data_IF_544393618762
#
_entry.id   IF_544393618762
#
_cell.length_a   1.000
_cell.length_b   1.000
_cell.length_c   1.000
_cell.angle_alpha   90.00
_cell.angle_beta   90.00
_cell.angle_gamma   90.00
#
_symmetry.space_group_name_H-M   'P 1'
#
loop_
_entity.id
_entity.type
_entity.pdbx_description
1 polymer ?
#
# COMPACT_ATOMS: atom_id res chain seq x y z
N UNK A 1 7.31 53.53 10.03
CA UNK A 1 9.00 52.18 9.96
C UNK A 1 8.62 51.26 10.49
N UNK A 2 7.81 49.82 9.91
CA UNK A 2 9.36 48.67 9.27
C UNK A 2 10.34 48.57 10.32
N UNK A 3 10.37 47.13 10.91
CA UNK A 3 10.76 46.42 10.57
C UNK A 3 10.18 44.68 10.82
N UNK A 4 10.55 43.88 9.62
CA UNK A 4 10.30 42.78 9.46
C UNK A 4 11.13 41.71 9.23
N UNK A 5 11.17 40.33 10.27
CA UNK A 5 11.85 39.83 10.49
C UNK A 5 12.20 38.64 11.39
N UNK A 6 11.62 37.22 11.46
CA UNK A 6 11.88 36.78 10.14
C UNK A 6 11.42 35.11 10.56
N UNK A 7 10.41 34.59 9.51
CA UNK A 7 9.69 33.46 9.78
C UNK A 7 10.79 32.76 10.28
N UNK A 8 11.32 31.76 11.03
CA UNK A 8 12.00 29.91 10.76
C UNK A 8 11.35 29.81 9.85
N UNK A 9 11.49 29.20 8.21
CA UNK A 9 11.62 27.82 7.59
C UNK A 9 12.25 26.62 8.59
N UNK A 10 11.25 26.67 9.07
CA UNK A 10 11.88 25.09 9.51
C UNK A 10 12.10 24.12 8.83
N UNK A 11 13.26 23.27 7.93
CA UNK A 11 13.54 22.57 7.30
C UNK A 11 13.11 21.38 7.32
N UNK A 12 11.75 21.02 6.41
CA UNK A 12 10.96 19.67 6.64
C UNK A 12 11.58 18.40 6.36
N UNK A 13 12.74 18.03 7.38
CA UNK A 13 13.27 16.99 6.75
C UNK A 13 12.10 15.56 6.62
N UNK A 14 12.46 15.39 5.19
CA UNK A 14 11.10 14.46 4.52
C UNK A 14 11.55 12.70 5.02
N UNK A 15 11.97 12.59 6.43
CA UNK A 15 12.60 11.05 6.78
C UNK A 15 11.05 10.52 7.58
N UNK A 16 10.22 9.52 6.49
CA UNK A 16 9.08 9.02 7.04
C UNK A 16 9.84 8.15 8.26
N UNK A 17 10.07 9.20 9.62
CA UNK A 17 10.12 8.32 11.28
C UNK A 17 9.39 6.99 11.14
N UNK A 18 9.93 6.02 11.85
CA UNK A 18 9.83 4.47 11.65
C UNK A 18 8.06 3.91 12.05
N UNK A 19 7.29 3.43 11.46
CA UNK A 19 5.68 3.17 11.76
C UNK A 19 5.84 1.90 12.66
N UNK A 20 6.97 1.62 13.51
CA UNK A 20 6.99 0.74 14.69
C UNK A 20 6.70 0.61 15.63
N UNK A 21 6.16 1.84 16.10
CA UNK A 21 5.97 1.47 17.71
C UNK A 21 4.50 1.98 17.99
N UNK A 22 3.00 2.21 17.38
CA UNK A 22 2.03 2.71 17.53
C UNK A 22 1.14 1.57 17.94
N UNK A 23 1.29 0.35 17.14
CA UNK A 23 0.12 -0.62 17.66
C UNK A 23 -1.11 0.01 16.89
N UNK A 24 -1.08 0.86 16.01
CA UNK A 24 -3.06 1.09 15.13
C UNK A 24 -2.87 -0.36 14.27
N UNK A 25 -4.32 -0.29 13.79
CA UNK A 25 -5.13 -1.38 13.13
C UNK A 25 -4.74 -0.68 11.42
N UNK A 26 -3.60 -1.30 10.75
CA UNK A 26 -2.46 -0.47 9.61
C UNK A 26 -3.73 -1.29 8.25
N UNK A 27 -4.35 -1.91 8.40
CA UNK A 27 -5.22 -2.38 7.33
C UNK A 27 -6.04 -2.24 6.77
N UNK A 28 -6.99 -1.15 7.43
CA UNK A 28 -8.15 -0.52 7.10
C UNK A 28 -7.73 1.59 6.77
N UNK A 29 -7.15 1.45 5.30
CA UNK A 29 -8.09 3.00 4.81
C UNK A 29 -9.34 2.58 4.22
N UNK A 30 -10.46 2.85 4.45
CA UNK A 30 -11.34 3.46 3.98
C UNK A 30 -10.32 4.28 2.59
N UNK A 31 -11.03 3.86 1.64
CA UNK A 31 -10.31 4.83 0.38
C UNK A 31 -11.00 6.32 0.58
N UNK A 32 -9.73 6.91 0.10
CA UNK A 32 -9.65 8.67 0.32
C UNK A 32 -10.84 9.09 -0.25
N UNK A 33 -12.00 8.36 -1.48
CA UNK A 33 -12.64 8.62 -1.95
C UNK A 33 -13.88 8.49 -1.01
N UNK A 34 -14.18 7.47 -0.28
CA UNK A 34 -15.47 7.05 0.48
C UNK A 34 -15.89 8.19 1.64
N UNK A 35 -14.48 9.01 2.67
CA UNK A 35 -14.87 10.03 3.47
C UNK A 35 -14.81 11.51 3.02
N UNK A 36 -14.89 11.44 1.71
CA UNK A 36 -15.29 12.76 0.95
C UNK A 36 -17.35 13.08 0.42
N UNK A 37 -17.62 11.87 1.11
CA UNK A 37 -19.05 11.76 0.65
C UNK A 37 -20.02 11.74 2.48
N UNK A 38 -20.05 12.45 3.19
CA UNK A 38 -20.73 13.34 3.90
C UNK A 38 -20.38 14.15 5.23
N UNK A 39 -20.28 15.35 4.94
CA UNK A 39 -20.59 16.62 6.23
C UNK A 39 -21.22 17.92 4.94
N UNK A 40 -22.52 17.74 5.09
CA UNK A 40 -22.83 18.75 3.99
C UNK A 40 -22.48 20.30 4.35
N UNK A 41 -22.10 21.20 3.82
CA UNK A 41 -22.06 22.44 4.29
C UNK A 41 -21.45 22.80 2.52
N UNK A 42 -22.07 23.03 1.49
CA UNK A 42 -21.35 23.26 0.42
C UNK A 42 -21.51 24.66 0.63
N UNK A 43 -20.03 25.24 0.69
CA UNK A 43 -19.77 26.82 0.33
C UNK A 43 -19.06 26.81 -0.94
N UNK A 44 -19.28 27.98 -1.39
CA UNK A 44 -19.29 28.28 -3.24
C UNK A 44 -17.53 27.84 -3.65
N UNK A 45 -16.83 27.28 -2.44
CA UNK A 45 -15.05 27.18 -3.21
C UNK A 45 -15.29 25.16 -3.75
N UNK A 46 -16.27 24.72 -3.40
CA UNK A 46 -16.01 23.23 -4.09
C UNK A 46 -16.06 23.45 -5.61
N UNK A 47 -16.73 24.40 -6.32
CA UNK A 47 -16.56 24.32 -7.54
C UNK A 47 -15.86 25.01 -8.39
N UNK A 48 -15.09 25.77 -7.75
CA UNK A 48 -13.87 25.69 -8.32
C UNK A 48 -12.83 24.88 -8.07
N UNK A 49 -13.03 24.08 -7.12
CA UNK A 49 -11.91 22.74 -7.30
C UNK A 49 -12.15 21.91 -8.07
N UNK A 50 -13.41 21.48 -8.47
CA UNK A 50 -13.79 20.41 -9.54
C UNK A 50 -13.70 21.46 -10.70
N UNK A 51 -13.70 22.73 -11.04
CA UNK A 51 -13.36 22.75 -12.56
C UNK A 51 -12.12 23.32 -12.58
N UNK A 52 -11.07 23.33 -11.99
CA UNK A 52 -9.76 23.32 -11.40
C UNK A 52 -8.87 21.84 -11.89
N UNK A 53 -9.89 21.12 -11.82
CA UNK A 53 -9.58 20.00 -11.99
C UNK A 53 -9.60 19.18 -13.64
N UNK A 54 -9.83 20.36 -14.54
CA UNK A 54 -9.83 20.26 -15.83
C UNK A 54 -8.55 20.88 -16.08
N UNK A 55 -7.46 21.43 -15.39
CA UNK A 55 -6.81 21.53 -15.84
C UNK A 55 -5.39 20.59 -16.34
N UNK A 56 -4.79 21.08 -16.87
CA UNK A 56 -3.90 19.90 -17.60
C UNK A 56 -3.03 19.85 -16.15
N UNK A 57 -3.24 18.54 -15.57
CA UNK A 57 -1.95 17.74 -14.67
C UNK A 57 -0.24 18.39 -14.84
N UNK A 58 0.05 18.17 -13.84
CA UNK A 58 1.36 18.65 -14.21
C UNK A 58 2.06 17.26 -14.26
N UNK A 59 3.75 17.35 -14.65
CA UNK A 59 4.61 16.17 -14.54
C UNK A 59 4.76 15.35 -13.59
N UNK A 60 4.71 16.40 -12.34
CA UNK A 60 5.15 15.62 -11.20
C UNK A 60 3.33 14.81 -10.70
N UNK A 61 2.01 15.62 -11.01
CA UNK A 61 1.00 14.46 -10.51
C UNK A 61 0.89 13.33 -11.34
N UNK A 62 1.18 13.46 -12.89
CA UNK A 62 1.36 12.18 -13.41
C UNK A 62 2.20 11.54 -13.11
N UNK A 63 3.33 11.42 -12.63
CA UNK A 63 4.17 10.41 -12.09
C UNK A 63 3.89 9.81 -10.96
N UNK A 64 3.37 10.71 -9.62
CA UNK A 64 2.44 9.98 -9.03
C UNK A 64 1.45 9.11 -9.27
N UNK A 65 0.33 9.65 -10.21
CA UNK A 65 -0.46 8.75 -11.01
C UNK A 65 -0.01 7.66 -11.34
N UNK A 66 1.17 7.58 -12.33
CA UNK A 66 1.65 6.56 -12.72
C UNK A 66 2.04 5.91 -11.55
N UNK A 67 2.51 5.92 -10.58
CA UNK A 67 3.24 4.38 -9.28
C UNK A 67 1.69 4.56 -8.78
N UNK A 68 0.82 5.10 -8.57
CA UNK A 68 -0.30 5.26 -7.84
C UNK A 68 -0.92 4.05 -8.57
N UNK A 69 -1.25 3.98 -9.61
CA UNK A 69 -1.86 2.64 -10.24
C UNK A 69 -1.39 1.82 -10.53
N UNK A 70 0.71 1.64 -10.75
CA UNK A 70 0.54 0.47 -10.45
C UNK A 70 0.49 -0.56 -9.20
N UNK A 71 0.50 0.66 -8.71
CA UNK A 71 0.67 -0.33 -6.43
C UNK A 71 -0.80 -0.65 -6.82
N UNK A 72 -1.71 0.11 -6.69
CA UNK A 72 -2.93 -0.62 -6.22
C UNK A 72 -3.96 -1.31 -7.38
N UNK A 73 -3.65 -1.17 -8.95
CA UNK A 73 -4.27 -2.50 -10.01
C UNK A 73 -3.36 -4.07 -9.70
N UNK A 74 -1.68 -3.60 -9.63
CA UNK A 74 -1.03 -5.34 -9.94
C UNK A 74 -0.40 -5.67 -8.65
N UNK A 75 -0.42 -4.82 -7.51
CA UNK A 75 0.52 -5.11 -6.33
C UNK A 75 -0.56 -6.58 -5.81
N UNK A 76 -1.67 -6.39 -5.46
CA UNK A 76 -2.35 -7.37 -5.19
C UNK A 76 -2.43 -8.91 -5.95
N UNK A 77 -2.34 -8.69 -7.91
CA UNK A 77 -1.90 -9.71 -8.48
C UNK A 77 -0.58 -10.48 -8.24
N UNK A 78 0.30 -9.53 -7.88
CA UNK A 78 1.82 -10.09 -8.00
C UNK A 78 2.19 -11.33 -6.87
N UNK A 79 1.16 -10.56 -5.46
CA UNK A 79 1.41 -11.02 -3.97
C UNK A 79 0.81 -12.47 -4.12
N UNK A 80 -0.24 -12.10 -4.83
CA UNK A 80 -1.30 -13.68 -4.92
C UNK A 80 -0.73 -14.80 -5.76
N UNK A 81 -0.01 -14.16 -7.07
CA UNK A 81 0.62 -15.48 -7.69
C UNK A 81 1.93 -15.91 -6.87
N UNK A 82 2.76 -15.10 -5.53
CA UNK A 82 3.19 -15.59 -4.48
C UNK A 82 2.90 -16.57 -3.78
N UNK A 83 1.61 -15.94 -3.47
CA UNK A 83 1.05 -16.99 -2.11
C UNK A 83 -0.16 -18.13 -3.18
N UNK A 84 0.14 -18.18 -3.83
CA UNK A 84 -1.04 -19.06 -4.98
C UNK A 84 0.11 -20.35 -5.03
N UNK A 85 1.40 -19.96 -5.15
CA UNK A 85 2.06 -20.90 -5.34
C UNK A 85 3.02 -21.48 -4.41
N UNK A 86 2.66 -21.42 -2.99
CA UNK A 86 3.45 -21.61 -1.71
C UNK A 86 2.01 -21.91 -0.44
N UNK A 87 0.58 -21.79 -0.92
CA UNK A 87 -0.66 -21.67 -0.04
C UNK A 87 -1.24 -22.46 -1.39
N UNK A 88 -1.37 -24.27 -0.77
CA UNK A 88 -2.83 -24.42 -1.50
C UNK A 88 -4.13 -24.34 -1.21
N UNK A 89 -5.17 -23.87 -1.79
CA UNK A 89 -6.21 -23.87 -1.80
C UNK A 89 -6.81 -24.49 -0.16
N UNK A 90 -6.58 -25.84 -0.03
CA UNK A 90 -7.15 -26.86 0.90
C UNK A 90 -6.72 -26.19 2.35
N UNK A 91 -5.45 -25.48 2.27
CA UNK A 91 -4.55 -24.87 3.44
C UNK A 91 -5.21 -23.69 3.91
N UNK A 92 -6.13 -23.01 3.17
CA UNK A 92 -6.97 -21.66 3.47
C UNK A 92 -7.74 -22.65 4.68
N UNK A 93 -8.43 -23.44 4.31
CA UNK A 93 -9.97 -23.60 4.73
C UNK A 93 -9.51 -24.65 6.25
N UNK A 94 -8.05 -24.62 6.37
CA UNK A 94 -7.64 -25.60 7.39
C UNK A 94 -6.93 -24.36 8.41
N UNK A 95 -6.36 -23.34 7.79
CA UNK A 95 -6.04 -22.01 8.71
C UNK A 95 -7.21 -21.38 9.43
N UNK A 96 -8.23 -21.45 8.71
CA UNK A 96 -9.32 -20.30 9.55
C UNK A 96 -9.42 -20.09 11.10
N UNK A 97 -8.95 -21.13 11.99
CA UNK A 97 -8.96 -20.64 13.35
C UNK A 97 -8.14 -19.84 12.94
N UNK A 98 -6.76 -19.99 12.73
CA UNK A 98 -5.90 -19.19 13.03
C UNK A 98 -6.13 -17.58 12.28
N UNK A 99 -6.72 -17.48 11.50
CA UNK A 99 -7.16 -16.38 11.10
C UNK A 99 -8.17 -15.43 11.48
N UNK A 100 -9.15 -16.53 12.89
CA UNK A 100 -10.09 -15.85 13.58
C UNK A 100 -9.07 -14.69 14.78
N UNK A 101 -8.14 -15.47 15.09
CA UNK A 101 -7.29 -15.42 16.05
C UNK A 101 -6.59 -13.47 15.67
N UNK A 102 -6.23 -13.46 14.62
CA UNK A 102 -5.20 -12.21 14.10
C UNK A 102 -6.52 -10.84 14.31
N UNK A 103 -6.14 -9.51 14.74
CA UNK A 103 -6.76 -8.95 14.66
C UNK A 103 -7.12 -8.01 12.86
N UNK A 104 -8.25 -8.38 12.67
CA UNK A 104 -8.57 -7.70 11.49
C UNK A 104 -9.92 -6.58 11.19
N UNK A 105 -9.56 -5.37 10.29
CA UNK A 105 -11.17 -4.94 10.04
C UNK A 105 -11.85 -5.09 9.94
N UNK A 106 -13.04 -4.34 9.53
CA UNK A 106 -14.47 -4.30 9.33
C UNK A 106 -14.58 -5.21 7.83
N UNK A 107 -13.60 -4.75 6.62
CA UNK A 107 -13.78 -5.05 5.26
C UNK A 107 -13.00 -6.35 5.37
N UNK A 108 -12.02 -6.67 5.89
CA UNK A 108 -10.80 -7.79 5.97
C UNK A 108 -11.67 -8.78 6.42
N UNK A 109 -12.80 -8.69 8.03
CA UNK A 109 -13.49 -10.02 8.08
C UNK A 109 -14.57 -10.31 7.56
N UNK A 110 -15.25 -9.32 6.55
CA UNK A 110 -15.93 -9.69 5.67
C UNK A 110 -15.77 -10.27 4.62
N UNK A 111 -14.38 -9.84 3.23
CA UNK A 111 -13.33 -11.06 2.78
C UNK A 111 -13.01 -12.36 3.10
N UNK A 112 -13.04 -12.87 4.37
CA UNK A 112 -12.67 -14.26 5.37
C UNK A 112 -14.03 -14.57 5.33
N UNK A 113 -15.02 -13.93 5.92
CA UNK A 113 -16.22 -14.37 5.83
C UNK A 113 -17.05 -15.37 4.81
N UNK A 114 -16.53 -14.35 3.66
CA UNK A 114 -17.16 -14.60 2.10
C UNK A 114 -16.42 -15.77 1.56
N UNK A 115 -14.87 -16.13 1.91
CA UNK A 115 -14.29 -16.73 1.92
C UNK A 115 -14.69 -17.72 2.29
N UNK A 116 -15.28 -17.77 4.27
CA UNK A 116 -15.34 -19.25 4.68
C UNK A 116 -16.76 -20.11 4.47
N UNK A 117 -17.78 -19.36 2.83
CA UNK A 117 -18.88 -19.55 2.78
C UNK A 117 -18.91 -20.96 1.64
N UNK A 118 -17.71 -20.54 0.58
CA UNK A 118 -17.63 -21.81 -0.53
C UNK A 118 -16.41 -22.11 -0.93
N UNK A 119 -15.34 -23.12 -1.59
CA UNK A 119 -14.06 -23.27 -1.87
C UNK A 119 -13.05 -21.88 -1.67
N UNK A 120 -12.64 -21.40 -0.55
CA UNK A 120 -11.84 -20.38 -0.25
C UNK A 120 -10.84 -20.20 -1.28
N UNK A 121 -10.70 -19.38 -2.04
CA UNK A 121 -9.64 -19.33 -3.15
C UNK A 121 -9.27 -17.71 -3.16
N UNK A 122 -8.30 -17.52 -3.05
CA UNK A 122 -7.24 -15.99 -3.15
C UNK A 122 -8.36 -15.21 -3.29
N UNK A 123 -8.57 -15.25 -4.99
CA UNK A 123 -8.79 -14.48 -6.27
C UNK A 123 -9.78 -13.14 -5.54
N UNK A 124 -10.05 -13.41 -4.59
CA UNK A 124 -11.34 -12.08 -3.83
C UNK A 124 -10.60 -11.46 -2.81
N UNK A 125 -9.06 -11.98 -2.56
CA UNK A 125 -8.26 -11.54 -1.47
C UNK A 125 -7.25 -9.86 -2.09
N UNK A 126 -7.68 -8.87 -1.35
CA UNK A 126 -6.59 -7.68 -1.70
C UNK A 126 -5.27 -7.42 -1.03
N UNK A 127 -4.99 -6.78 -1.60
CA UNK A 127 -3.22 -6.75 -1.39
C UNK A 127 -2.69 -6.96 0.31
N UNK A 128 -4.09 -6.26 1.42
CA UNK A 128 -3.76 -5.66 2.75
C UNK A 128 -4.09 -7.42 3.25
N UNK A 129 -5.10 -7.85 2.86
CA UNK A 129 -5.71 -9.07 3.65
C UNK A 129 -4.23 -10.48 2.86
N UNK A 130 -3.90 -10.20 1.44
CA UNK A 130 -2.88 -11.38 1.01
C UNK A 130 -1.59 -10.76 1.98
N UNK A 131 -0.82 -9.85 2.35
CA UNK A 131 0.46 -9.50 3.28
C UNK A 131 0.32 -10.09 4.05
N UNK A 132 -1.35 -9.56 4.63
CA UNK A 132 -0.93 -10.10 6.51
C UNK A 132 -1.36 -11.52 6.54
N UNK A 133 -2.14 -12.25 5.70
CA UNK A 133 -1.86 -14.16 5.71
C UNK A 133 -0.70 -14.30 5.51
N UNK A 134 0.08 -13.82 4.34
CA UNK A 134 1.91 -14.20 4.11
C UNK A 134 2.56 -13.85 5.63
N UNK A 135 2.43 -12.39 6.12
CA UNK A 135 3.64 -12.13 7.26
C UNK A 135 2.98 -13.14 8.37
N UNK A 136 1.49 -13.60 8.59
CA UNK A 136 1.26 -13.87 9.93
C UNK A 136 0.97 -15.30 10.15
N UNK A 137 0.45 -15.89 9.26
CA UNK A 137 0.36 -17.26 9.46
C UNK A 137 0.92 -18.23 8.41
N UNK A 138 1.23 -17.81 7.17
CA UNK A 138 2.30 -18.45 5.87
C UNK A 138 3.56 -18.12 6.08
N UNK A 139 4.07 -17.22 7.29
CA UNK A 139 5.19 -17.13 7.21
C UNK A 139 6.65 -17.95 6.76
N UNK A 140 6.50 -19.45 7.29
CA UNK A 140 6.78 -20.77 7.02
C UNK A 140 7.25 -21.16 5.90
N UNK A 141 6.24 -20.59 5.19
CA UNK A 141 6.10 -21.29 3.51
C UNK A 141 6.77 -20.12 2.77
N UNK A 142 7.01 -19.05 3.14
CA UNK A 142 7.87 -18.05 2.12
C UNK A 142 8.80 -18.12 2.82
N UNK A 143 9.88 -17.76 1.90
CA UNK A 143 11.38 -17.16 2.50
C UNK A 143 11.10 -16.18 3.61
N UNK A 144 12.27 -15.99 4.77
CA UNK A 144 11.88 -14.86 5.57
C UNK A 144 12.86 -13.65 4.91
N UNK A 145 11.94 -12.37 4.66
CA UNK A 145 12.87 -11.21 4.17
C UNK A 145 14.41 -11.00 4.38
N UNK A 146 15.10 -10.56 4.08
CA UNK A 146 16.39 -10.39 4.55
C UNK A 146 16.72 -9.38 5.77
N UNK A 147 15.48 -8.48 6.10
CA UNK A 147 15.31 -7.24 6.49
C UNK A 147 14.09 -7.49 7.53
N UNK A 148 13.74 -8.76 7.76
CA UNK A 148 12.36 -9.10 8.36
C UNK A 148 11.06 -8.51 7.96
N UNK A 149 9.94 -8.39 8.31
CA UNK A 149 8.92 -7.33 8.17
C UNK A 149 8.65 -6.43 8.54
N UNK A 150 8.53 -5.62 7.65
CA UNK A 150 8.54 -4.69 7.86
C UNK A 150 9.07 -3.29 7.46
N UNK A 151 10.30 -3.70 7.68
CA UNK A 151 11.45 -2.71 7.22
C UNK A 151 11.41 -2.71 5.40
N UNK A 152 11.77 -1.15 5.09
CA UNK A 152 12.37 -1.32 3.52
C UNK A 152 13.53 -2.53 3.35
N UNK A 153 13.62 -3.02 2.33
CA UNK A 153 14.27 -3.57 1.48
C UNK A 153 15.70 -2.83 0.91
N UNK A 154 16.71 -3.36 0.99
CA UNK A 154 17.69 -2.63 0.19
C UNK A 154 17.49 -3.04 -1.34
N UNK A 155 18.38 -2.03 -2.19
CA UNK A 155 18.61 -2.48 -3.18
C UNK A 155 18.93 -4.17 -3.59
N UNK A 156 20.15 -4.85 -3.27
CA UNK A 156 20.39 -5.84 -3.26
C UNK A 156 19.88 -6.96 -2.47
N UNK A 157 18.75 -6.94 -1.96
CA UNK A 157 17.86 -7.75 -1.18
C UNK A 157 16.60 -8.71 -1.85
N UNK A 158 16.85 -9.88 -2.62
CA UNK A 158 16.52 -10.61 -4.04
C UNK A 158 15.92 -11.25 -3.70
N UNK A 159 14.96 -11.64 -2.34
CA UNK A 159 14.09 -12.38 -1.80
C UNK A 159 12.95 -12.13 -2.31
N UNK A 160 11.89 -13.08 -2.79
CA UNK A 160 10.64 -12.98 -3.06
C UNK A 160 9.66 -12.45 -2.08
N UNK A 161 10.34 -12.37 -0.65
CA UNK A 161 9.87 -11.80 0.21
C UNK A 161 10.58 -10.86 0.55
N UNK A 162 11.42 -9.86 0.21
CA UNK A 162 12.14 -8.87 0.00
C UNK A 162 11.38 -7.96 -1.04
N UNK A 163 11.16 -8.36 -2.03
CA UNK A 163 9.82 -8.08 -3.41
C UNK A 163 8.76 -7.82 -3.02
N UNK A 164 7.51 -8.56 -1.74
CA UNK A 164 6.62 -8.48 -1.40
C UNK A 164 6.63 -7.26 -0.37
N UNK A 165 7.89 -7.21 0.11
CA UNK A 165 7.92 -5.75 1.29
C UNK A 165 8.42 -4.46 0.31
N UNK A 166 8.95 -4.28 -0.59
CA UNK A 166 8.89 -3.41 -1.37
C UNK A 166 7.32 -2.61 -2.28
N UNK A 167 6.66 -3.90 -2.74
CA UNK A 167 5.63 -3.23 -3.26
C UNK A 167 4.63 -2.62 -1.97
N UNK A 168 4.64 -3.25 -0.99
CA UNK A 168 3.95 -3.23 0.17
C UNK A 168 4.73 -1.60 0.76
N UNK A 169 5.87 -1.18 0.84
CA UNK A 169 6.86 0.39 1.06
C UNK A 169 6.15 0.89 -0.17
N UNK A 170 6.17 0.86 -1.16
CA UNK A 170 5.57 1.94 -2.36
C UNK A 170 4.51 2.13 -2.20
N UNK A 171 3.53 1.14 -1.77
CA UNK A 171 2.04 1.14 -1.90
C UNK A 171 1.65 1.98 -0.30
N UNK A 172 2.12 1.54 0.78
CA UNK A 172 2.42 2.76 1.71
C UNK A 172 2.22 4.21 1.48
N UNK A 173 3.93 4.57 1.20
CA UNK A 173 4.48 5.79 0.60
C UNK A 173 3.17 6.55 -0.14
N UNK A 174 2.72 5.86 -1.53
CA UNK A 174 1.97 6.16 -2.28
C UNK A 174 0.72 6.89 -1.63
N UNK A 175 -0.07 6.13 -0.83
CA UNK A 175 -1.42 5.96 0.03
C UNK A 175 -0.81 6.79 0.74
N UNK A 176 -0.13 7.13 1.48
CA UNK A 176 0.17 8.57 2.26
C UNK A 176 0.88 9.53 2.23
N UNK A 177 1.11 9.71 0.85
CA UNK A 177 1.60 10.88 0.13
C UNK A 177 0.70 12.08 -0.21
N UNK A 178 0.20 13.40 0.62
CA UNK A 178 -1.22 13.94 0.53
C UNK A 178 -0.45 15.24 -0.43
N UNK A 179 0.60 15.23 -0.92
CA UNK A 179 0.85 15.90 -1.88
C UNK A 179 0.21 15.81 -3.43
N UNK A 180 -0.27 14.39 -3.17
CA UNK A 180 -0.30 13.96 -4.72
C UNK A 180 0.54 14.34 -5.90
N UNK A 181 1.88 14.50 -5.68
CA UNK A 181 3.17 14.58 -6.34
C UNK A 181 4.03 14.05 -5.90
N UNK A 182 4.85 13.79 -7.82
CA UNK A 182 6.42 13.11 -7.25
C UNK A 182 7.44 13.78 -8.19
N UNK A 183 8.21 14.28 -7.57
CA UNK A 183 9.60 14.73 -8.45
C UNK A 183 10.09 13.85 -9.57
N UNK A 184 10.65 14.06 -10.91
CA UNK A 184 11.31 13.03 -11.91
C UNK A 184 12.16 12.43 -11.43
N UNK A 185 13.28 12.56 -10.56
CA UNK A 185 14.15 11.81 -9.76
C UNK A 185 13.60 10.51 -9.18
N UNK A 186 12.55 11.29 -8.44
CA UNK A 186 12.11 9.92 -7.33
C UNK A 186 11.40 9.53 -8.06
N UNK A 187 10.48 9.57 -8.63
CA UNK A 187 10.06 9.01 -10.01
C UNK A 187 10.72 8.14 -10.34
N UNK A 188 11.44 8.10 -11.05
CA UNK A 188 12.21 7.02 -11.67
C UNK A 188 12.90 6.13 -11.28
N UNK A 189 13.37 6.26 -9.57
CA UNK A 189 13.74 5.84 -8.59
C UNK A 189 12.69 4.64 -8.11
N UNK A 190 12.05 4.87 -7.83
CA UNK A 190 10.70 4.24 -7.38
C UNK A 190 10.08 3.21 -8.87
N UNK A 191 10.15 3.72 -10.27
CA UNK A 191 9.48 2.87 -11.27
C UNK A 191 10.65 2.10 -11.67
N UNK A 192 11.54 2.41 -11.75
CA UNK A 192 12.81 1.50 -11.60
C UNK A 192 12.58 0.07 -10.73
N UNK A 193 12.61 0.15 -9.40
CA UNK A 193 12.40 -0.29 -8.31
C UNK A 193 11.31 -1.60 -8.60
N UNK A 194 10.14 -0.57 -8.57
CA UNK A 194 8.94 -1.51 -9.08
C UNK A 194 9.06 -1.92 -9.89
N UNK A 195 9.27 -2.00 -11.11
CA UNK A 195 9.82 -2.32 -12.84
C UNK A 195 10.19 -3.69 -12.33
N UNK A 196 11.55 -3.77 -11.81
CA UNK A 196 12.45 -5.19 -11.35
C UNK A 196 11.81 -5.81 -10.32
N UNK A 197 11.00 -5.29 -9.67
CA UNK A 197 9.86 -6.42 -8.67
C UNK A 197 8.95 -7.25 -9.11
N UNK A 198 8.46 -6.47 -10.08
CA UNK A 198 7.44 -6.88 -11.21
C UNK A 198 7.98 -8.12 -12.04
N UNK A 199 8.48 -7.56 -12.66
CA UNK A 199 9.18 -8.69 -13.52
C UNK A 199 10.11 -9.93 -12.87
N UNK A 200 10.70 -9.55 -11.87
CA UNK A 200 11.31 -10.49 -10.97
C UNK A 200 10.13 -11.94 -10.37
N UNK A 201 8.87 -11.31 -9.79
CA UNK A 201 7.89 -11.67 -9.70
C UNK A 201 7.01 -13.25 -11.06
N UNK A 202 7.05 -12.51 -12.23
CA UNK A 202 6.37 -12.77 -13.26
C UNK A 202 7.42 -13.74 -13.76
N UNK A 203 8.86 -13.84 -13.60
CA UNK A 203 9.89 -15.07 -13.80
C UNK A 203 9.73 -16.21 -13.20
#
# INVERSE_FOLDING_TARGET
MVDRGQTMVKSMDNHCQPCLDLGQPWLSMPYPWLTMVNHGHVSQGHDDDVRNFSESLTSEEVNFLKIYRLCQKHAADAVRLIFDKHVPTSTITAHLGTFRSLKWNKNEQNLLFLVSGGSANSTEFDFSLLYKLIRNTFNHKIPRPTREWGPKPLSGDELVSDDIERIRYHRNSIAHNTELKINDKKFEDQWKDLSQVYKHIDN
#
